data_IF_447449783846
#
_entry.id   IF_447449783846
#
_cell.length_a   1.000
_cell.length_b   1.000
_cell.length_c   1.000
_cell.angle_alpha   90.00
_cell.angle_beta   90.00
_cell.angle_gamma   90.00
#
_symmetry.space_group_name_H-M   'P 1'
#
loop_
_entity.id
_entity.type
_entity.pdbx_description
1 polymer ?
#
# COMPACT_ATOMS: atom_id res chain seq x y z
N UNK A 1 12.39 8.36 12.65
CA UNK A 1 11.84 8.08 11.23
C UNK A 1 11.48 6.26 11.53
N UNK A 2 10.18 5.92 11.27
CA UNK A 2 10.23 4.59 11.81
C UNK A 2 9.39 4.26 10.33
N UNK A 3 10.35 3.47 8.92
CA UNK A 3 10.10 2.79 8.12
C UNK A 3 9.54 1.49 8.90
N UNK A 4 8.51 1.13 9.05
CA UNK A 4 7.77 -0.21 9.17
C UNK A 4 6.94 -0.18 7.53
N UNK A 5 7.76 -0.96 7.14
CA UNK A 5 7.14 -1.06 5.23
C UNK A 5 6.47 -2.55 5.69
N UNK A 6 5.02 -2.25 5.82
CA UNK A 6 4.04 -3.80 5.71
C UNK A 6 3.76 -4.27 4.43
N UNK A 7 4.43 -4.83 3.88
CA UNK A 7 3.50 -4.89 2.27
C UNK A 7 2.96 -6.82 2.35
N UNK A 8 1.98 -6.74 1.18
CA UNK A 8 0.68 -7.77 2.24
C UNK A 8 0.97 -9.14 2.17
N UNK A 9 0.27 -10.03 2.69
CA UNK A 9 0.17 -12.03 2.16
C UNK A 9 1.07 -12.45 2.76
N UNK A 10 2.47 -12.16 2.75
CA UNK A 10 3.33 -12.33 3.03
C UNK A 10 4.21 -12.18 3.97
N UNK A 11 3.87 -11.04 4.54
CA UNK A 11 4.51 -10.07 6.08
C UNK A 11 6.37 -9.84 5.48
N UNK A 12 6.77 -9.19 4.39
CA UNK A 12 7.90 -8.73 4.35
C UNK A 12 8.26 -7.54 5.66
N UNK A 13 9.45 -8.30 6.60
CA UNK A 13 9.99 -7.36 7.46
C UNK A 13 11.52 -6.79 7.48
N UNK A 14 11.66 -5.57 6.77
CA UNK A 14 13.22 -4.78 6.71
C UNK A 14 13.51 -3.69 7.00
N UNK A 15 14.44 -4.13 8.15
CA UNK A 15 15.21 -3.16 9.08
C UNK A 15 16.96 -3.06 9.22
N UNK A 16 17.20 -2.23 9.76
CA UNK A 16 18.69 -2.12 9.53
C UNK A 16 19.38 -2.42 11.22
N UNK A 17 21.06 -2.66 11.34
CA UNK A 17 21.20 -2.70 12.40
C UNK A 17 21.92 -1.00 12.81
N UNK A 18 21.32 -0.89 13.91
CA UNK A 18 21.63 0.56 14.47
C UNK A 18 21.73 0.59 16.22
N UNK A 19 22.49 0.65 16.48
CA UNK A 19 23.08 1.47 18.44
C UNK A 19 23.24 2.29 19.08
N UNK A 20 23.01 3.32 19.21
CA UNK A 20 23.44 4.57 20.12
C UNK A 20 24.36 3.91 21.32
N UNK A 21 24.83 4.37 21.61
CA UNK A 21 25.63 4.06 23.03
C UNK A 21 25.14 4.88 24.30
N UNK A 22 24.19 4.75 24.68
CA UNK A 22 23.95 5.60 26.33
C UNK A 22 22.43 5.70 26.37
N UNK A 23 21.46 5.02 26.06
CA UNK A 23 20.00 4.87 26.02
C UNK A 23 19.66 2.90 26.94
N UNK A 24 18.80 3.18 27.78
CA UNK A 24 18.34 2.16 28.27
C UNK A 24 17.81 1.19 27.08
N UNK A 25 17.28 1.48 26.93
CA UNK A 25 16.61 0.99 24.99
C UNK A 25 16.59 2.08 24.20
N UNK A 26 17.59 2.15 22.72
CA UNK A 26 17.30 2.68 22.11
C UNK A 26 15.74 2.72 21.25
N UNK A 27 15.67 4.54 20.72
CA UNK A 27 13.93 3.84 19.48
C UNK A 27 14.69 2.97 18.60
N UNK A 28 15.71 2.91 18.40
CA UNK A 28 16.10 1.49 17.18
C UNK A 28 16.01 0.10 17.86
N UNK A 29 15.93 -0.05 19.25
CA UNK A 29 15.77 -1.37 19.82
C UNK A 29 14.21 -1.42 20.15
N UNK A 30 13.68 -0.64 20.39
CA UNK A 30 12.40 -0.59 20.55
C UNK A 30 11.63 -0.98 18.59
N UNK A 31 12.26 -0.48 18.29
CA UNK A 31 11.52 -0.62 16.04
C UNK A 31 12.21 -2.07 16.60
N UNK A 32 13.11 -2.71 17.06
CA UNK A 32 13.64 -4.12 16.69
C UNK A 32 12.44 -5.07 17.41
N UNK A 33 12.44 -4.44 18.45
CA UNK A 33 11.57 -5.72 19.18
C UNK A 33 10.24 -5.96 18.40
N UNK A 34 9.78 -4.96 17.92
CA UNK A 34 8.58 -4.96 17.27
C UNK A 34 8.95 -6.08 15.62
N UNK A 35 10.14 -5.80 14.85
CA UNK A 35 10.82 -6.41 13.96
C UNK A 35 10.67 -7.91 14.06
N UNK A 36 10.94 -8.16 15.25
CA UNK A 36 11.09 -9.77 15.74
C UNK A 36 10.10 -10.27 15.94
N UNK A 37 9.25 -9.48 16.78
CA UNK A 37 7.53 -10.06 17.73
C UNK A 37 6.68 -10.42 16.57
N UNK A 38 6.86 -9.20 14.94
CA UNK A 38 5.81 -9.84 14.32
C UNK A 38 5.66 -10.87 13.31
N UNK A 39 6.83 -11.46 13.03
CA UNK A 39 7.03 -12.89 12.03
C UNK A 39 6.56 -13.90 13.73
N UNK A 40 7.23 -13.82 14.74
CA UNK A 40 6.54 -14.81 15.74
C UNK A 40 4.98 -14.94 15.83
N UNK A 41 4.18 -13.88 15.43
CA UNK A 41 2.92 -13.91 16.39
C UNK A 41 1.98 -14.20 14.84
N UNK A 42 2.96 -13.93 14.04
CA UNK A 42 2.44 -14.61 12.10
C UNK A 42 2.38 -16.10 12.50
N UNK A 43 3.50 -16.71 12.69
CA UNK A 43 3.80 -17.95 12.19
C UNK A 43 3.26 -18.84 14.07
N UNK A 44 3.07 -18.36 14.87
CA UNK A 44 2.34 -19.15 15.99
C UNK A 44 0.70 -18.40 16.80
N UNK A 45 0.47 -17.62 16.09
CA UNK A 45 -0.80 -16.75 16.22
C UNK A 45 -0.83 -17.02 18.12
N UNK A 46 -1.82 -17.50 18.38
CA UNK A 46 -2.87 -17.32 19.85
C UNK A 46 -4.36 -18.13 20.32
N UNK A 47 -4.07 -19.24 20.75
CA UNK A 47 -5.15 -20.19 20.63
C UNK A 47 -6.16 -19.44 21.74
N UNK A 48 -7.15 -20.35 21.61
CA UNK A 48 -8.44 -20.01 22.34
C UNK A 48 -8.24 -20.11 23.85
N UNK A 49 -7.42 -21.34 24.44
CA UNK A 49 -6.95 -22.16 25.97
C UNK A 49 -6.01 -20.77 26.43
N UNK A 50 -5.47 -20.45 25.32
CA UNK A 50 -3.87 -19.83 25.92
C UNK A 50 -5.36 -18.19 26.47
N UNK A 51 -5.78 -17.62 25.44
CA UNK A 51 -6.66 -16.63 25.71
C UNK A 51 -7.77 -16.55 27.46
N UNK A 52 -8.16 -17.67 27.44
CA UNK A 52 -8.47 -18.50 28.54
C UNK A 52 -8.07 -18.39 30.07
N UNK A 53 -6.69 -18.43 29.90
CA UNK A 53 -5.79 -18.77 31.02
C UNK A 53 -5.48 -16.93 31.19
N UNK A 54 -5.24 -15.89 30.46
CA UNK A 54 -5.03 -14.82 30.46
C UNK A 54 -6.79 -14.31 30.61
N UNK A 55 -7.45 -15.00 31.48
CA UNK A 55 -8.94 -14.36 31.58
C UNK A 55 -9.59 -13.70 30.49
N UNK A 56 -9.64 -13.74 29.15
CA UNK A 56 -10.03 -13.05 28.47
C UNK A 56 -11.28 -13.38 28.76
N UNK A 57 -12.26 -12.21 28.62
CA UNK A 57 -14.18 -12.88 28.66
C UNK A 57 -13.99 -13.65 27.57
N UNK A 58 -15.27 -14.80 27.70
CA UNK A 58 -15.66 -15.64 26.46
C UNK A 58 -16.45 -14.95 25.15
N UNK A 59 -16.90 -14.08 25.54
CA UNK A 59 -17.18 -13.79 24.24
C UNK A 59 -16.50 -12.60 22.93
N UNK A 60 -15.05 -12.32 23.59
CA UNK A 60 -14.21 -12.02 22.88
C UNK A 60 -12.79 -12.62 22.58
N UNK A 61 -12.87 -13.95 22.89
CA UNK A 61 -12.30 -15.41 22.74
C UNK A 61 -12.12 -14.95 20.93
N UNK A 62 -13.65 -15.60 20.61
CA UNK A 62 -13.34 -15.72 18.66
C UNK A 62 -12.33 -14.18 17.91
N UNK A 63 -12.79 -13.05 18.81
CA UNK A 63 -11.79 -11.71 18.10
C UNK A 63 -10.68 -11.60 18.27
N UNK A 64 -10.32 -12.25 19.58
CA UNK A 64 -8.73 -12.37 20.19
C UNK A 64 -7.93 -13.68 20.00
N UNK A 65 -8.62 -14.87 18.97
CA UNK A 65 -8.02 -15.71 18.49
C UNK A 65 -6.91 -15.58 16.70
N UNK A 66 -5.86 -15.73 16.63
CA UNK A 66 -4.96 -15.30 15.67
C UNK A 66 -4.56 -17.04 15.59
N UNK A 67 -5.21 -17.35 14.27
CA UNK A 67 -4.83 -18.57 14.24
C UNK A 67 -3.31 -18.76 13.60
N UNK A 68 -2.55 -18.19 13.51
CA UNK A 68 -1.15 -18.50 12.96
C UNK A 68 -1.02 -18.59 11.60
N UNK A 69 0.03 -19.66 11.61
CA UNK A 69 0.82 -20.06 10.14
C UNK A 69 0.21 -19.19 9.09
N UNK A 70 0.83 -18.43 9.36
CA UNK A 70 1.16 -17.23 8.09
C UNK A 70 2.93 -17.13 8.02
N UNK A 71 3.00 -17.20 6.68
CA UNK A 71 4.56 -17.46 6.23
C UNK A 71 5.00 -16.03 6.59
N UNK A 72 6.41 -15.57 6.52
CA UNK A 72 6.87 -14.53 6.63
C UNK A 72 8.42 -14.29 6.04
N UNK A 73 8.94 -13.35 5.40
CA UNK A 73 10.39 -13.02 5.09
C UNK A 73 10.64 -11.70 6.04
N UNK A 74 11.89 -12.30 6.55
CA UNK A 74 12.71 -11.04 7.59
C UNK A 74 14.02 -10.71 7.09
N UNK A 75 14.39 -10.11 6.43
CA UNK A 75 15.63 -9.35 5.78
C UNK A 75 16.34 -8.24 7.07
N UNK A 76 17.26 -8.85 6.94
CA UNK A 76 18.02 -7.91 7.85
C UNK A 76 19.19 -7.11 7.28
N UNK A 77 19.43 -6.06 7.48
CA UNK A 77 20.05 -5.17 6.78
C UNK A 77 21.36 -4.95 7.68
N UNK A 78 22.84 -4.61 7.59
CA UNK A 78 23.78 -4.31 8.24
C UNK A 78 23.64 -2.85 9.00
N UNK A 79 23.18 -2.25 7.43
CA UNK A 79 22.62 -0.83 7.88
C UNK A 79 22.18 -0.01 6.17
N UNK A 80 21.59 1.15 6.69
CA UNK A 80 20.69 1.57 5.40
C UNK A 80 21.31 2.47 4.24
N UNK A 81 22.51 2.10 3.90
CA UNK A 81 23.17 3.19 2.85
C UNK A 81 22.97 2.56 1.52
N UNK A 82 23.51 3.08 0.61
CA UNK A 82 23.21 3.36 -0.57
C UNK A 82 23.86 1.96 -1.56
N UNK A 83 24.89 1.25 -0.56
CA UNK A 83 25.14 0.21 -1.17
C UNK A 83 24.48 -0.98 -0.77
N UNK A 84 24.17 -0.81 0.33
CA UNK A 84 22.69 -1.91 0.90
C UNK A 84 21.41 -1.73 0.37
N UNK A 85 20.73 -0.38 -0.03
CA UNK A 85 19.67 -0.39 -1.08
C UNK A 85 19.66 -0.54 -1.94
N UNK A 86 20.86 -0.78 -3.13
CA UNK A 86 21.07 -1.12 -4.07
C UNK A 86 21.08 -2.54 -4.32
N UNK A 87 21.67 -3.40 -3.30
CA UNK A 87 21.51 -4.77 -3.34
C UNK A 87 19.83 -5.11 -2.80
N UNK A 88 19.62 -4.13 -2.18
CA UNK A 88 17.82 -4.48 -2.21
C UNK A 88 17.36 -4.75 -3.10
N UNK A 89 17.15 -3.60 -4.04
CA UNK A 89 16.85 -3.25 -4.99
C UNK A 89 17.06 -4.75 -5.86
N UNK A 90 18.33 -4.68 -5.86
CA UNK A 90 18.61 -6.01 -6.73
C UNK A 90 17.81 -7.22 -6.92
N UNK A 91 17.57 -7.32 -5.38
CA UNK A 91 17.18 -8.89 -5.16
C UNK A 91 15.50 -8.47 -5.61
N UNK A 92 14.78 -7.56 -5.70
CA UNK A 92 13.84 -7.85 -6.07
C UNK A 92 13.44 -7.40 -6.78
N UNK A 93 14.39 -6.66 -8.38
CA UNK A 93 14.43 -6.89 -9.56
C UNK A 93 14.68 -8.56 -9.72
N UNK A 94 15.42 -9.13 -9.69
CA UNK A 94 16.00 -10.24 -10.00
C UNK A 94 14.72 -11.52 -9.17
N UNK A 95 13.97 -11.21 -8.68
CA UNK A 95 12.58 -12.00 -7.52
C UNK A 95 11.84 -11.97 -8.58
N UNK A 96 11.34 -10.97 -9.32
CA UNK A 96 10.46 -10.57 -9.96
C UNK A 96 10.26 -11.20 -11.59
N UNK A 97 11.67 -10.77 -11.92
CA UNK A 97 12.35 -11.71 -13.59
C UNK A 97 12.03 -13.19 -13.39
N UNK A 98 12.71 -13.43 -12.14
CA UNK A 98 12.36 -15.19 -11.82
C UNK A 98 11.20 -15.56 -11.74
N UNK A 99 9.96 -15.33 -11.15
CA UNK A 99 8.72 -15.09 -11.48
C UNK A 99 8.25 -15.09 -12.45
N UNK A 100 8.42 -14.24 -13.45
CA UNK A 100 7.93 -14.57 -14.47
C UNK A 100 8.21 -15.26 -15.40
N UNK A 101 9.59 -16.13 -15.49
CA UNK A 101 10.46 -17.08 -16.25
C UNK A 101 9.75 -17.92 -15.96
N UNK A 102 9.35 -18.32 -14.41
CA UNK A 102 8.67 -19.56 -14.18
C UNK A 102 7.22 -20.26 -14.33
N UNK A 103 6.69 -18.96 -14.62
CA UNK A 103 5.38 -18.63 -15.27
C UNK A 103 5.29 -18.32 -16.68
N UNK A 104 6.41 -18.44 -17.52
CA UNK A 104 6.66 -18.11 -18.92
C UNK A 104 6.32 -17.11 -19.19
N UNK A 105 5.92 -15.30 -18.53
CA UNK A 105 5.38 -14.95 -19.05
C UNK A 105 6.27 -13.66 -19.25
N UNK A 106 6.48 -12.66 -19.82
CA UNK A 106 7.36 -11.69 -20.13
C UNK A 106 7.51 -10.82 -19.14
N UNK A 107 8.31 -10.42 -17.77
CA UNK A 107 8.31 -9.56 -17.34
C UNK A 107 8.76 -7.85 -17.44
N UNK A 108 8.65 -7.87 -18.85
CA UNK A 108 9.72 -6.81 -19.02
C UNK A 108 8.51 -6.19 -20.11
N UNK A 109 7.69 -6.04 -20.23
CA UNK A 109 6.53 -5.48 -21.19
C UNK A 109 5.78 -5.19 -20.10
N UNK A 110 5.05 -4.18 -20.84
CA UNK A 110 3.82 -3.24 -20.24
C UNK A 110 2.65 -2.97 -20.70
N UNK A 111 2.00 -3.33 -22.18
CA UNK A 111 1.11 -3.15 -23.02
C UNK A 111 -0.17 -2.91 -22.44
N UNK A 112 -0.41 -3.36 -20.88
CA UNK A 112 -1.77 -2.76 -20.61
C UNK A 112 -2.18 -1.77 -20.17
N UNK A 113 -1.73 -0.49 -20.15
CA UNK A 113 -1.19 0.59 -19.74
C UNK A 113 -1.32 1.81 -20.80
N UNK A 114 -1.87 1.08 -22.77
CA UNK A 114 -1.97 1.60 -23.52
C UNK A 114 -3.27 2.11 -24.00
N UNK A 115 -4.04 0.98 -23.31
CA UNK A 115 -5.63 0.84 -24.23
C UNK A 115 -5.67 2.56 -23.14
N UNK A 116 -5.59 2.48 -21.70
CA UNK A 116 -5.86 3.50 -20.40
C UNK A 116 -5.30 4.80 -21.42
N UNK A 117 -4.33 5.29 -21.45
CA UNK A 117 -3.75 6.27 -22.34
C UNK A 117 -4.65 7.05 -23.25
N UNK A 118 -5.15 5.69 -24.58
CA UNK A 118 -5.33 6.00 -25.72
C UNK A 118 -6.98 6.87 -25.48
N UNK A 119 -7.54 6.35 -24.39
CA UNK A 119 -9.04 6.51 -23.76
C UNK A 119 -8.98 7.46 -22.65
N UNK A 120 -7.88 7.76 -22.06
CA UNK A 120 -7.73 9.19 -21.54
C UNK A 120 -7.39 10.24 -22.02
N UNK A 121 -6.74 10.34 -23.45
CA UNK A 121 -6.87 11.52 -24.77
C UNK A 121 -7.71 12.04 -24.96
N UNK A 122 -8.90 10.33 -25.40
CA UNK A 122 -9.90 11.38 -26.07
C UNK A 122 -11.46 11.85 -25.04
N UNK A 123 -11.38 10.98 -23.68
CA UNK A 123 -12.31 11.77 -22.72
C UNK A 123 -11.74 12.88 -22.58
N UNK A 124 -10.57 13.37 -22.58
CA UNK A 124 -9.92 14.77 -22.24
C UNK A 124 -10.02 15.76 -23.92
N UNK A 125 -10.47 15.65 -24.72
CA UNK A 125 -10.79 15.89 -25.79
C UNK A 125 -11.88 16.64 -26.17
N UNK A 126 -12.76 15.43 -25.33
CA UNK A 126 -14.40 15.27 -25.49
C UNK A 126 -14.75 16.34 -24.31
N UNK A 127 -13.98 16.58 -23.24
CA UNK A 127 -14.63 17.35 -21.93
C UNK A 127 -13.79 19.10 -22.82
N UNK A 128 -12.60 19.19 -23.13
CA UNK A 128 -12.50 20.59 -24.10
C UNK A 128 -13.50 20.61 -25.07
N UNK A 129 -14.05 20.17 -26.02
CA UNK A 129 -15.14 20.23 -26.90
C UNK A 129 -16.34 20.71 -26.29
N UNK A 130 -16.92 20.27 -25.28
CA UNK A 130 -17.94 20.05 -24.29
C UNK A 130 -18.36 21.62 -23.76
N UNK A 131 -16.75 22.10 -23.21
CA UNK A 131 -16.51 23.24 -22.22
C UNK A 131 -16.27 24.54 -23.41
N UNK A 132 -15.60 24.43 -24.60
CA UNK A 132 -15.40 25.28 -25.55
C UNK A 132 -16.57 25.80 -26.53
N UNK A 133 -16.83 24.94 -27.11
CA UNK A 133 -17.67 24.47 -28.02
C UNK A 133 -19.82 24.12 -27.73
N UNK A 134 -19.45 23.65 -26.35
CA UNK A 134 -20.70 23.09 -26.44
C UNK A 134 -20.92 21.55 -27.03
N UNK A 135 -20.35 21.03 -27.07
CA UNK A 135 -20.54 19.95 -27.95
C UNK A 135 -21.43 18.90 -26.89
N UNK A 136 -21.89 18.20 -27.60
CA UNK A 136 -22.71 16.88 -26.30
C UNK A 136 -21.58 15.79 -26.30
N UNK A 137 -21.34 15.27 -25.26
CA UNK A 137 -20.81 13.78 -25.05
C UNK A 137 -21.35 12.65 -26.26
N UNK A 138 -20.29 12.28 -26.47
CA UNK A 138 -20.70 10.99 -27.77
C UNK A 138 -19.45 10.28 -27.83
N UNK A 139 -20.00 8.64 -28.20
CA UNK A 139 -18.79 7.81 -28.31
C UNK A 139 -18.11 6.93 -27.33
N UNK A 140 -19.10 7.46 -26.08
CA UNK A 140 -18.81 6.61 -25.23
C UNK A 140 -19.77 6.11 -24.25
N UNK A 141 -19.34 4.59 -23.83
CA UNK A 141 -20.18 3.62 -23.12
C UNK A 141 -21.19 4.68 -22.36
N UNK A 142 -22.60 4.10 -21.81
CA UNK A 142 -23.58 4.43 -21.35
C UNK A 142 -22.99 5.25 -19.66
N UNK A 143 -22.71 4.06 -18.73
CA UNK A 143 -22.04 4.58 -17.61
C UNK A 143 -20.13 6.23 -17.79
N UNK A 144 -19.97 5.71 -18.61
CA UNK A 144 -18.97 6.93 -19.02
C UNK A 144 -19.66 8.46 -19.56
N UNK A 145 -20.78 7.88 -20.26
CA UNK A 145 -21.49 9.45 -20.94
C UNK A 145 -22.32 9.92 -19.52
N UNK A 146 -22.78 8.90 -18.66
CA UNK A 146 -23.96 9.38 -17.81
C UNK A 146 -22.78 10.18 -16.84
N UNK A 147 -21.54 9.92 -16.49
CA UNK A 147 -20.58 10.32 -15.41
C UNK A 147 -20.14 11.45 -16.57
N UNK A 148 -19.84 11.71 -17.36
CA UNK A 148 -19.08 12.88 -17.78
C UNK A 148 -20.30 14.02 -17.80
N UNK A 149 -21.34 14.03 -18.29
CA UNK A 149 -22.39 14.68 -18.30
C UNK A 149 -22.58 15.31 -16.93
N UNK A 150 -22.43 14.52 -15.54
CA UNK A 150 -23.09 14.81 -14.53
C UNK A 150 -21.90 15.63 -14.35
N UNK A 151 -20.65 15.24 -14.76
CA UNK A 151 -19.22 16.48 -14.15
C UNK A 151 -19.27 17.70 -14.86
N UNK A 152 -20.14 17.60 -16.23
CA UNK A 152 -19.90 19.01 -16.88
C UNK A 152 -21.08 19.55 -16.73
N UNK A 153 -22.41 18.95 -15.98
CA UNK A 153 -22.78 19.61 -15.33
C UNK A 153 -22.84 20.26 -14.22
N UNK A 154 -21.85 19.64 -13.27
CA UNK A 154 -21.14 19.86 -11.62
C UNK A 154 -20.35 21.27 -11.38
N UNK A 155 -20.52 21.99 -12.51
CA UNK A 155 -19.34 23.23 -12.61
C UNK A 155 -20.23 24.79 -12.19
N UNK A 156 -20.56 25.08 -11.09
CA UNK A 156 -20.88 26.66 -10.59
C UNK A 156 -20.39 26.34 -9.13
N UNK A 157 -20.11 25.96 -8.58
CA UNK A 157 -20.50 26.06 -6.79
C UNK A 157 -19.16 26.16 -6.17
N UNK A 158 -17.77 26.18 -6.58
CA UNK A 158 -15.85 26.06 -5.60
C UNK A 158 -15.81 27.71 -5.87
N UNK A 159 -16.06 28.46 -5.14
CA UNK A 159 -15.52 29.40 -5.29
C UNK A 159 -14.06 29.84 -5.12
N UNK A 160 -13.30 30.84 -6.39
CA UNK A 160 -11.57 30.57 -6.51
C UNK A 160 -11.17 30.77 -5.63
N UNK A 161 -11.60 31.11 -4.30
CA UNK A 161 -10.80 31.36 -2.62
C UNK A 161 -11.80 30.38 -1.62
N UNK A 162 -11.56 29.10 -1.53
CA UNK A 162 -12.11 28.69 -0.29
C UNK A 162 -11.55 29.36 0.89
N UNK A 163 -12.95 30.24 1.46
CA UNK A 163 -12.33 30.54 2.86
C UNK A 163 -12.54 29.19 3.93
N UNK A 164 -11.07 28.72 4.01
CA UNK A 164 -11.38 27.72 5.08
C UNK A 164 -11.17 27.98 6.50
N UNK A 165 -12.58 28.17 6.79
CA UNK A 165 -13.15 28.76 7.94
C UNK A 165 -12.57 27.34 8.93
N UNK A 166 -11.59 27.37 9.61
CA UNK A 166 -10.80 26.65 10.60
C UNK A 166 -11.76 26.52 11.57
N UNK A 167 -12.35 25.60 12.16
CA UNK A 167 -13.18 25.59 13.41
C UNK A 167 -13.01 25.89 14.38
N UNK A 168 -13.21 27.11 15.18
CA UNK A 168 -12.63 27.99 16.76
C UNK A 168 -12.93 26.75 16.98
N UNK A 169 -11.34 26.02 18.11
CA UNK A 169 -11.78 25.17 19.16
C UNK A 169 -11.61 26.11 20.52
#
# INVERSE_FOLDING_TARGET
MNIVCTFDLQGLFISHIFSHIGELVSNHDELMSNFFAQPDALAYGKTPEQLLNENVPQHLIPHKTFSGNRPSLSLLLPSLNAYNIGQLLAIYEHRIAVEGFIWGINSFDQWGVELGKSLASQVRKQLNASRTKGEPVEGFNFSTTTMLNKYLEAKSRVPANPTTVLPKV
#
